data_IF_946284642659
#
_entry.id   IF_946284642659
#
_cell.length_a   1.000
_cell.length_b   1.000
_cell.length_c   1.000
_cell.angle_alpha   90.00
_cell.angle_beta   90.00
_cell.angle_gamma   90.00
#
_symmetry.space_group_name_H-M   'P 1'
#
loop_
_entity.id
_entity.type
_entity.pdbx_description
1 polymer ?
#
# COMPACT_ATOMS: atom_id res chain seq x y z
N UNK A 1 42.25 24.33 18.44
CA UNK A 1 42.31 24.10 19.61
C UNK A 1 41.13 24.77 20.84
N UNK A 2 39.99 24.34 20.23
CA UNK A 2 39.57 22.74 20.61
C UNK A 2 38.85 22.96 19.97
N UNK A 3 38.28 22.30 18.50
CA UNK A 3 37.36 21.14 18.29
C UNK A 3 36.75 19.73 19.54
N UNK A 4 35.70 19.96 19.68
CA UNK A 4 35.00 18.85 20.13
C UNK A 4 33.66 19.22 21.02
N UNK A 5 32.33 18.96 20.76
CA UNK A 5 31.68 18.26 21.14
C UNK A 5 30.45 17.81 20.62
N UNK A 6 30.46 17.80 19.28
CA UNK A 6 28.99 17.45 18.43
C UNK A 6 29.89 16.51 17.63
N UNK A 7 30.16 15.06 17.79
CA UNK A 7 30.96 14.27 16.89
C UNK A 7 30.66 12.85 16.93
N UNK A 8 28.87 12.73 16.62
CA UNK A 8 28.46 11.90 16.58
C UNK A 8 27.23 12.21 15.23
N UNK A 9 27.67 11.94 13.93
CA UNK A 9 26.41 11.36 13.00
C UNK A 9 25.41 10.69 13.31
N UNK A 10 25.24 10.32 14.18
CA UNK A 10 24.37 9.31 14.95
C UNK A 10 23.49 10.30 16.16
N UNK A 11 23.66 11.47 16.36
CA UNK A 11 22.88 12.40 17.47
C UNK A 11 21.98 13.00 16.63
N UNK A 12 22.57 13.54 15.15
CA UNK A 12 21.79 14.31 14.03
C UNK A 12 20.67 13.34 13.49
N UNK A 13 21.18 12.14 13.47
CA UNK A 13 20.00 11.16 12.78
C UNK A 13 18.83 10.56 13.84
N UNK A 14 19.36 10.57 15.17
CA UNK A 14 18.19 10.16 15.96
C UNK A 14 17.35 11.69 16.00
N UNK A 15 17.56 12.79 16.28
CA UNK A 15 17.09 13.86 16.34
C UNK A 15 15.84 13.96 15.02
N UNK A 16 16.37 13.71 13.66
CA UNK A 16 15.59 13.96 12.59
C UNK A 16 14.57 12.48 12.61
N UNK A 17 15.14 11.37 13.05
CA UNK A 17 14.41 10.11 13.02
C UNK A 17 13.01 10.70 14.57
N UNK A 18 13.37 11.55 15.55
CA UNK A 18 12.39 11.83 16.37
C UNK A 18 11.26 12.88 16.08
N UNK A 19 12.19 13.48 15.20
CA UNK A 19 11.22 14.66 14.54
C UNK A 19 10.20 14.11 13.48
N UNK A 20 10.58 13.24 13.01
CA UNK A 20 10.21 12.72 11.41
C UNK A 20 9.08 11.57 12.10
N UNK A 21 9.20 11.09 13.39
CA UNK A 21 8.28 10.14 14.23
C UNK A 21 7.18 11.03 14.69
N UNK A 22 7.29 12.25 15.18
CA UNK A 22 6.51 13.08 16.16
C UNK A 22 5.97 13.24 14.74
N UNK A 23 6.23 14.25 13.48
CA UNK A 23 5.24 14.55 12.98
C UNK A 23 4.66 13.74 12.40
N UNK A 24 4.95 12.35 11.92
CA UNK A 24 4.20 11.28 11.36
C UNK A 24 3.14 10.64 12.42
N UNK A 25 3.27 10.70 13.58
CA UNK A 25 2.73 10.76 14.73
C UNK A 25 1.21 11.65 14.57
N UNK A 26 1.52 12.81 14.37
CA UNK A 26 0.95 14.09 14.75
C UNK A 26 -0.58 14.09 13.33
N UNK A 27 0.13 13.22 12.35
CA UNK A 27 -0.96 13.24 11.13
C UNK A 27 -1.24 11.70 11.15
N UNK A 28 -1.05 10.47 12.14
CA UNK A 28 -2.13 9.61 12.07
C UNK A 28 -3.37 9.98 12.83
N UNK A 29 -4.12 9.25 12.50
CA UNK A 29 -5.84 8.78 12.73
C UNK A 29 -5.81 9.25 14.04
N UNK A 30 -4.41 8.65 14.98
CA UNK A 30 -4.61 8.54 16.47
C UNK A 30 -4.47 9.93 17.27
N UNK A 31 -3.86 10.83 16.41
CA UNK A 31 -3.61 11.92 17.14
C UNK A 31 -5.01 13.10 16.57
N UNK A 32 -5.30 12.73 15.74
CA UNK A 32 -6.37 13.51 15.31
C UNK A 32 -7.69 13.06 16.29
N UNK A 33 -7.79 11.71 16.45
CA UNK A 33 -8.93 10.97 17.72
C UNK A 33 -8.33 11.64 19.03
N UNK A 34 -7.12 11.73 19.39
CA UNK A 34 -6.91 12.29 20.59
C UNK A 34 -7.27 13.65 20.76
N UNK A 35 -6.71 14.30 19.83
CA UNK A 35 -7.08 15.74 19.63
C UNK A 35 -8.36 16.23 19.69
N UNK A 36 -9.36 15.49 19.16
CA UNK A 36 -10.88 15.52 18.98
C UNK A 36 -11.46 14.84 20.35
N UNK A 37 -11.01 14.33 21.23
CA UNK A 37 -11.28 13.71 22.39
C UNK A 37 -11.16 14.85 23.54
N UNK A 38 -9.54 15.14 23.19
CA UNK A 38 -9.25 16.42 24.35
C UNK A 38 -9.88 17.71 24.35
N UNK A 39 -10.85 18.35 23.07
CA UNK A 39 -11.36 19.22 22.86
C UNK A 39 -13.34 19.11 22.81
N UNK A 40 -13.62 17.62 23.57
CA UNK A 40 -14.61 17.24 23.14
C UNK A 40 -15.38 17.24 24.90
N UNK A 41 -14.00 17.15 25.56
CA UNK A 41 -14.45 16.98 27.13
C UNK A 41 -14.51 15.10 27.53
N UNK A 42 -14.49 14.31 26.79
CA UNK A 42 -14.75 13.33 26.78
C UNK A 42 -13.66 12.61 27.19
N UNK A 43 -13.54 11.40 28.47
CA UNK A 43 -12.20 11.00 28.86
C UNK A 43 -12.60 9.70 27.77
N UNK A 44 -10.82 9.79 27.35
CA UNK A 44 -10.70 8.61 26.01
C UNK A 44 -11.11 7.30 27.00
N UNK A 45 -11.54 6.21 26.08
CA UNK A 45 -11.72 5.02 27.32
C UNK A 45 -10.08 4.27 27.42
N UNK A 46 -9.54 4.59 28.42
CA UNK A 46 -7.92 4.06 28.76
C UNK A 46 -7.63 2.29 28.37
N UNK A 47 -8.34 2.18 27.72
CA UNK A 47 -7.80 0.60 27.53
C UNK A 47 -6.84 0.40 25.84
N UNK A 48 -7.33 1.58 24.79
CA UNK A 48 -6.49 1.55 23.94
C UNK A 48 -5.28 2.59 23.95
N UNK A 49 -5.34 3.24 24.78
CA UNK A 49 -3.81 3.91 24.75
C UNK A 49 -2.74 3.03 25.26
N UNK A 50 -3.26 1.87 25.75
CA UNK A 50 -1.44 1.36 26.74
C UNK A 50 -0.91 0.28 25.39
N UNK A 51 -1.59 0.24 24.06
CA UNK A 51 -0.50 -0.58 23.15
C UNK A 51 -0.12 0.47 22.37
N UNK A 52 -0.09 1.80 22.49
CA UNK A 52 0.19 2.38 21.43
C UNK A 52 1.59 3.19 22.04
N UNK A 53 2.41 2.82 23.20
CA UNK A 53 3.57 3.32 23.11
C UNK A 53 4.52 2.21 22.30
N UNK A 54 5.42 2.87 22.19
CA UNK A 54 6.95 3.00 21.13
C UNK A 54 7.33 1.99 22.73
N UNK A 55 7.82 1.15 22.96
CA UNK A 55 8.42 0.65 24.89
C UNK A 55 8.84 2.31 24.96
N UNK A 56 8.24 2.14 26.25
CA UNK A 56 8.50 3.55 27.22
C UNK A 56 10.68 3.32 26.91
N UNK A 57 11.16 2.05 27.08
CA UNK A 57 12.42 1.75 27.09
C UNK A 57 13.28 2.41 25.85
N UNK A 58 12.37 2.19 25.16
CA UNK A 58 13.02 2.81 23.49
C UNK A 58 13.26 4.11 23.54
N UNK A 59 12.21 4.99 23.55
CA UNK A 59 12.29 6.10 23.83
C UNK A 59 13.01 7.01 25.03
N UNK A 60 12.84 6.23 26.03
CA UNK A 60 13.86 6.45 27.58
C UNK A 60 15.19 6.17 27.03
N UNK A 61 15.69 5.10 26.11
CA UNK A 61 17.30 4.64 25.57
C UNK A 61 17.37 5.84 24.90
N UNK A 62 16.80 6.54 24.39
CA UNK A 62 17.17 7.48 23.13
C UNK A 62 17.29 8.66 23.79
N UNK A 63 16.30 8.75 24.88
CA UNK A 63 16.44 10.30 25.56
C UNK A 63 17.68 10.09 26.70
N UNK A 64 17.98 8.89 27.28
CA UNK A 64 18.98 9.12 28.17
C UNK A 64 20.51 8.71 27.74
N UNK A 65 21.10 8.46 26.14
CA UNK A 65 21.81 8.57 25.32
C UNK A 65 22.20 9.61 24.94
N UNK A 66 20.75 10.68 24.64
CA UNK A 66 20.97 12.02 23.77
C UNK A 66 21.59 13.08 24.82
N UNK A 67 22.40 13.60 24.41
CA UNK A 67 22.91 14.64 25.15
C UNK A 67 22.21 16.18 25.01
N UNK A 68 20.62 16.12 24.96
CA UNK A 68 20.01 17.48 25.59
C UNK A 68 19.71 18.04 26.84
N UNK A 69 19.43 18.85 26.62
CA UNK A 69 19.50 19.67 28.08
C UNK A 69 17.95 19.34 28.66
N UNK A 70 17.47 19.77 29.72
CA UNK A 70 16.66 19.62 30.30
C UNK A 70 15.26 20.49 29.69
N UNK A 71 15.86 21.39 28.89
CA UNK A 71 15.29 22.22 28.30
C UNK A 71 14.61 21.70 27.22
N UNK A 72 15.47 21.23 26.74
CA UNK A 72 15.26 20.81 24.88
C UNK A 72 14.58 19.46 25.20
N UNK A 73 14.64 18.76 26.02
CA UNK A 73 13.60 17.41 26.27
C UNK A 73 12.09 17.85 26.55
N UNK A 74 11.94 18.99 27.32
CA UNK A 74 11.18 19.38 27.80
C UNK A 74 10.24 20.14 26.91
N UNK A 75 10.81 20.78 26.07
CA UNK A 75 10.42 21.00 24.47
C UNK A 75 9.67 20.18 23.52
N UNK A 76 10.89 19.37 23.41
CA UNK A 76 10.39 18.24 22.89
C UNK A 76 9.26 17.29 23.06
N UNK A 77 9.19 16.89 24.32
CA UNK A 77 8.42 16.27 24.67
C UNK A 77 6.76 16.53 25.39
N UNK A 78 6.77 17.83 26.07
CA UNK A 78 6.08 18.56 26.27
C UNK A 78 5.18 19.71 25.82
N UNK A 79 6.09 20.50 24.83
CA UNK A 79 6.23 21.59 23.99
C UNK A 79 5.99 22.84 25.55
N UNK A 80 6.61 23.04 26.03
CA UNK A 80 7.10 23.43 27.51
C UNK A 80 7.50 25.21 27.28
N UNK A 81 7.84 25.71 26.20
CA UNK A 81 8.23 27.01 26.26
C UNK A 81 7.91 27.55 24.81
N UNK A 82 7.73 28.59 24.74
CA UNK A 82 7.32 29.03 22.89
C UNK A 82 8.65 28.99 22.71
N UNK A 83 9.42 28.48 22.04
CA UNK A 83 10.72 28.31 21.15
C UNK A 83 10.29 29.25 20.26
N UNK A 84 10.78 30.76 20.20
CA UNK A 84 11.18 31.44 19.38
C UNK A 84 11.94 31.21 18.42
N UNK A 85 12.94 30.36 18.46
CA UNK A 85 13.75 29.61 17.40
C UNK A 85 13.21 28.94 16.62
N UNK A 86 12.34 28.93 15.61
CA UNK A 86 11.90 27.30 14.89
C UNK A 86 12.87 28.14 13.97
N UNK A 87 13.36 26.81 13.23
CA UNK A 87 14.65 27.36 12.10
C UNK A 87 13.47 26.83 10.95
N UNK A 88 12.51 27.86 11.05
CA UNK A 88 11.52 27.59 9.44
C UNK A 88 11.74 29.03 8.85
N UNK A 89 12.07 29.78 8.72
CA UNK A 89 12.40 30.92 8.37
C UNK A 89 13.62 31.34 8.40
N UNK A 90 14.56 30.96 7.76
CA UNK A 90 15.93 31.05 7.77
C UNK A 90 16.91 30.10 6.78
N UNK A 91 16.16 29.86 5.89
CA UNK A 91 16.78 28.47 4.71
C UNK A 91 17.03 29.62 3.80
N UNK A 92 18.58 30.54 3.93
CA UNK A 92 19.17 31.11 2.40
C UNK A 92 19.36 30.52 1.41
N UNK A 93 18.21 30.01 0.54
CA UNK A 93 19.00 29.11 -0.65
C UNK A 93 18.89 30.40 -1.74
N UNK A 94 20.70 29.77 -2.18
CA UNK A 94 21.44 30.84 -2.71
C UNK A 94 21.46 30.22 -3.86
N UNK A 95 20.80 30.81 -5.10
CA UNK A 95 20.67 29.77 -6.37
C UNK A 95 21.67 30.43 -7.35
N UNK A 96 22.58 29.66 -7.59
CA UNK A 96 23.50 29.98 -8.62
C UNK A 96 23.62 31.08 -9.63
N UNK A 97 24.00 32.22 -10.02
CA UNK A 97 24.04 32.92 -11.16
C UNK A 97 23.68 32.61 -12.29
N UNK A 98 23.69 30.85 -12.68
CA UNK A 98 23.05 30.36 -13.65
C UNK A 98 21.88 30.36 -14.02
N UNK A 99 21.14 30.52 -15.41
CA UNK A 99 20.10 31.01 -15.28
C UNK A 99 18.76 29.73 -15.23
N UNK A 100 17.91 29.51 -14.75
CA UNK A 100 17.20 28.43 -14.95
C UNK A 100 16.96 27.97 -16.57
N UNK A 101 17.69 26.97 -16.61
CA UNK A 101 17.16 26.24 -18.21
C UNK A 101 15.61 26.12 -18.62
N UNK A 102 15.86 26.31 -19.99
CA UNK A 102 13.91 26.79 -20.34
C UNK A 102 13.30 25.38 -19.63
N UNK A 103 12.37 25.08 -19.59
CA UNK A 103 11.57 24.42 -19.76
C UNK A 103 11.39 23.25 -20.46
N UNK A 104 11.63 22.12 -20.01
CA UNK A 104 11.55 20.94 -21.49
C UNK A 104 10.30 19.96 -21.46
N UNK A 105 9.34 20.49 -21.96
CA UNK A 105 7.65 19.88 -21.63
C UNK A 105 8.26 18.37 -21.35
N UNK A 106 7.76 17.60 -20.59
CA UNK A 106 7.98 16.20 -20.13
C UNK A 106 7.48 15.64 -21.49
N UNK A 107 8.49 14.43 -22.22
CA UNK A 107 7.95 13.55 -23.38
C UNK A 107 7.02 12.76 -23.02
N UNK A 108 6.07 12.17 -23.66
CA UNK A 108 5.16 11.31 -23.53
C UNK A 108 5.83 9.92 -22.66
N UNK A 109 5.39 9.34 -21.63
CA UNK A 109 5.66 8.19 -21.27
C UNK A 109 5.73 7.05 -22.42
N UNK A 110 7.11 6.82 -22.31
CA UNK A 110 7.41 5.41 -23.08
C UNK A 110 6.50 4.48 -23.10
N UNK A 111 5.93 4.31 -21.97
CA UNK A 111 4.98 3.43 -21.66
C UNK A 111 3.61 3.69 -22.91
N UNK A 112 3.29 4.69 -23.44
CA UNK A 112 2.40 4.88 -24.22
C UNK A 112 2.52 4.46 -25.60
N UNK A 113 3.80 4.68 -26.00
CA UNK A 113 4.36 4.42 -27.31
C UNK A 113 4.52 3.13 -27.61
N UNK A 114 5.04 1.77 -26.38
CA UNK A 114 5.24 0.81 -26.43
C UNK A 114 3.70 0.52 -26.37
N UNK A 115 2.63 0.60 -25.79
CA UNK A 115 0.74 0.03 -25.75
C UNK A 115 0.50 0.27 -27.24
N UNK A 116 0.92 1.67 -28.13
CA UNK A 116 0.58 1.85 -29.32
C UNK A 116 1.23 1.28 -30.23
N UNK A 117 2.69 0.87 -30.40
CA UNK A 117 3.51 -0.19 -31.12
C UNK A 117 2.28 -1.45 -31.17
N UNK A 118 2.22 -1.75 -29.45
CA UNK A 118 1.91 -3.37 -29.71
C UNK A 118 0.04 -3.32 -30.25
N UNK A 119 -0.45 -2.47 -30.21
CA UNK A 119 -2.19 -2.19 -30.51
C UNK A 119 -1.75 -2.36 -32.13
N UNK A 120 -0.87 -1.32 -32.84
CA UNK A 120 -0.78 -1.25 -34.44
C UNK A 120 -0.23 -2.54 -34.68
N UNK A 121 0.53 -3.72 -34.03
CA UNK A 121 0.60 -4.89 -34.64
C UNK A 121 0.17 -6.05 -34.13
N UNK A 122 -1.58 -5.95 -33.23
CA UNK A 122 -2.05 -7.03 -32.68
C UNK A 122 -1.37 -7.92 -32.18
N UNK A 123 -0.55 -7.54 -30.93
CA UNK A 123 -0.13 -7.80 -30.04
C UNK A 123 -0.81 -7.50 -28.54
N UNK A 124 -0.37 -8.74 -27.66
CA UNK A 124 -1.06 -8.22 -26.45
C UNK A 124 0.72 -7.47 -25.14
N UNK A 125 0.04 -7.50 -24.45
CA UNK A 125 0.64 -6.64 -23.33
C UNK A 125 0.39 -7.12 -21.71
N UNK A 126 1.51 -7.77 -20.87
CA UNK A 126 0.98 -7.55 -19.62
C UNK A 126 2.26 -6.65 -19.06
N UNK A 127 1.88 -5.82 -18.20
CA UNK A 127 2.31 -4.54 -17.67
C UNK A 127 2.84 -5.30 -15.89
N UNK A 128 4.16 -4.99 -15.61
CA UNK A 128 4.76 -5.66 -14.60
C UNK A 128 5.12 -4.46 -14.00
N UNK A 129 4.55 -4.32 -12.76
CA UNK A 129 5.25 -2.83 -11.88
C UNK A 129 5.49 -3.47 -10.20
N UNK A 130 6.19 -2.49 -9.66
CA UNK A 130 5.96 -2.52 -8.22
C UNK A 130 5.12 -2.40 -7.34
N UNK A 131 5.06 -0.66 -7.27
CA UNK A 131 3.78 -0.25 -6.45
C UNK A 131 2.55 -0.42 -7.47
N UNK A 132 1.14 -0.64 -6.96
CA UNK A 132 -0.02 -0.61 -7.96
C UNK A 132 -0.38 0.95 -8.22
N UNK A 133 -1.16 1.73 -8.92
CA UNK A 133 -1.29 2.88 -9.26
C UNK A 133 -2.15 3.48 -8.46
N UNK A 134 -2.45 2.90 -7.77
CA UNK A 134 -3.28 3.13 -6.66
C UNK A 134 -2.86 4.07 -5.23
N UNK A 135 -1.50 3.77 -5.16
CA UNK A 135 -0.95 3.94 -4.59
C UNK A 135 0.21 5.07 -5.36
N UNK A 136 0.58 5.63 -6.08
CA UNK A 136 1.05 6.42 -6.48
C UNK A 136 0.80 8.00 -6.87
N UNK A 137 1.02 9.15 -6.79
CA UNK A 137 0.31 9.97 -6.50
C UNK A 137 -0.38 10.49 -7.89
N UNK A 138 -1.50 11.33 -7.32
CA UNK A 138 -2.79 11.41 -7.81
C UNK A 138 -2.52 11.98 -9.22
N UNK A 139 -1.38 12.63 -9.55
CA UNK A 139 -1.26 13.04 -11.27
C UNK A 139 -0.58 11.58 -11.66
N UNK A 140 -0.09 11.11 -11.20
CA UNK A 140 0.21 9.78 -11.93
C UNK A 140 -0.93 8.62 -12.08
N UNK A 141 -1.42 8.37 -11.32
CA UNK A 141 -2.69 7.75 -11.04
C UNK A 141 -3.92 7.49 -12.04
N UNK A 142 -4.21 9.17 -12.06
CA UNK A 142 -5.18 9.24 -12.85
C UNK A 142 -4.82 9.31 -14.67
N UNK A 143 -3.26 9.34 -14.89
CA UNK A 143 -3.17 9.67 -16.31
C UNK A 143 -2.83 7.99 -16.73
N UNK A 144 -2.36 7.49 -15.54
CA UNK A 144 -1.78 5.84 -15.89
C UNK A 144 -3.67 5.38 -16.23
N UNK A 145 -4.54 5.63 -15.34
CA UNK A 145 -5.68 4.79 -15.42
C UNK A 145 -6.76 5.31 -16.98
N UNK A 146 -6.11 6.58 -17.19
CA UNK A 146 -6.72 6.61 -18.87
C UNK A 146 -5.94 6.12 -19.96
N UNK A 147 -4.97 5.85 -19.64
CA UNK A 147 -3.95 4.81 -20.46
C UNK A 147 -4.53 3.42 -20.77
N UNK A 148 -4.79 2.82 -19.35
CA UNK A 148 -5.40 1.57 -19.25
C UNK A 148 -6.92 1.62 -20.00
N UNK A 149 -7.38 2.47 -20.01
CA UNK A 149 -8.99 2.52 -20.64
C UNK A 149 -8.41 2.56 -22.03
N UNK A 150 -7.24 3.50 -22.59
CA UNK A 150 -7.40 3.68 -24.12
C UNK A 150 -6.76 2.66 -24.70
N UNK A 151 -6.46 1.53 -24.14
CA UNK A 151 -5.48 0.40 -24.54
C UNK A 151 -6.04 -1.09 -23.81
N UNK A 152 -7.47 -1.05 -23.34
CA UNK A 152 -8.11 -2.10 -22.76
C UNK A 152 -8.07 -3.58 -23.14
N UNK A 153 -8.01 -3.43 -24.76
CA UNK A 153 -7.87 -4.37 -26.18
C UNK A 153 -6.36 -4.62 -26.10
N UNK A 154 -5.55 -3.97 -25.58
CA UNK A 154 -4.22 -4.48 -25.80
C UNK A 154 -3.67 -5.28 -24.78
N UNK A 155 -4.15 -4.45 -23.46
CA UNK A 155 -3.45 -5.02 -22.17
C UNK A 155 -4.37 -6.27 -21.83
N UNK A 156 -3.59 -7.42 -21.66
CA UNK A 156 -4.08 -8.90 -21.12
C UNK A 156 -4.24 -9.34 -19.97
N UNK A 157 -3.37 -8.34 -18.68
CA UNK A 157 -2.87 -8.59 -17.33
C UNK A 157 -1.99 -7.38 -17.26
N UNK A 158 -1.92 -7.19 -15.39
CA UNK A 158 -1.26 -6.29 -14.76
C UNK A 158 -0.90 -7.03 -13.38
N UNK A 159 0.14 -6.91 -13.30
CA UNK A 159 0.94 -7.63 -11.75
C UNK A 159 1.65 -6.55 -11.28
N UNK A 160 1.17 -6.07 -9.99
CA UNK A 160 2.13 -5.40 -8.90
C UNK A 160 2.64 -6.55 -7.66
N UNK A 161 3.04 -5.53 -6.47
CA UNK A 161 3.04 -6.06 -5.54
C UNK A 161 3.22 -5.13 -4.35
N UNK A 162 3.92 -4.53 -3.67
CA UNK A 162 4.11 -3.69 -2.52
C UNK A 162 3.50 -3.35 -1.61
N UNK A 163 1.97 -4.24 -1.52
CA UNK A 163 1.23 -4.25 -0.22
C UNK A 163 1.73 -4.98 0.71
N UNK A 164 2.31 -6.35 -0.04
CA UNK A 164 2.65 -7.77 0.69
C UNK A 164 0.98 -8.42 1.23
N UNK A 165 -0.13 -8.75 1.21
CA UNK A 165 -1.30 -9.10 1.46
C UNK A 165 -1.42 -9.81 -0.17
N UNK A 166 -2.65 -10.45 -0.23
CA UNK A 166 -2.86 -10.95 -1.52
C UNK A 166 -4.08 -10.23 -1.80
N UNK A 167 -4.00 -9.23 -2.69
CA UNK A 167 -5.05 -8.09 -3.19
C UNK A 167 -5.03 -8.08 -5.02
N UNK A 168 -6.22 -7.68 -5.12
CA UNK A 168 -6.21 -7.27 -6.65
C UNK A 168 -7.16 -6.07 -6.70
N UNK A 169 -7.07 -5.47 -8.09
CA UNK A 169 -7.77 -4.26 -8.40
C UNK A 169 -8.82 -4.44 -9.26
N UNK A 170 -10.11 -4.43 -9.62
CA UNK A 170 -11.06 -4.29 -10.84
C UNK A 170 -10.99 -2.40 -11.57
N UNK A 171 -10.10 -2.29 -12.76
CA UNK A 171 -10.09 -1.03 -13.43
C UNK A 171 -11.69 -0.63 -14.22
N UNK A 172 -12.53 0.64 -14.21
CA UNK A 172 -13.47 0.77 -14.78
C UNK A 172 -13.43 1.47 -15.92
N UNK A 173 -14.12 1.68 -16.64
CA UNK A 173 -14.64 2.89 -17.71
C UNK A 173 -14.36 3.34 -17.10
N UNK A 174 -13.75 4.98 -17.63
CA UNK A 174 -13.59 6.53 -17.48
C UNK A 174 -15.23 6.87 -17.59
N UNK A 175 -16.14 6.50 -18.61
CA UNK A 175 -17.32 7.14 -18.54
C UNK A 175 -18.40 6.33 -18.03
N UNK A 176 -18.56 4.90 -18.40
CA UNK A 176 -19.15 4.06 -17.28
C UNK A 176 -18.64 3.52 -16.23
N UNK A 177 -18.78 4.25 -15.00
CA UNK A 177 -17.90 2.96 -13.94
C UNK A 177 -18.29 2.25 -13.52
N UNK A 178 -19.29 1.22 -14.29
CA UNK A 178 -19.81 0.22 -13.92
C UNK A 178 -19.22 -0.90 -15.11
N UNK A 179 -18.65 -0.54 -15.92
CA UNK A 179 -18.05 -1.36 -16.81
C UNK A 179 -16.90 -1.84 -16.16
N UNK A 180 -16.08 -2.78 -16.13
CA UNK A 180 -14.36 -3.26 -16.05
C UNK A 180 -14.44 -3.14 -17.03
N UNK A 181 -12.92 -2.92 -17.18
CA UNK A 181 -11.90 -3.23 -18.43
C UNK A 181 -10.40 -3.45 -18.62
N UNK A 182 -10.28 -3.80 -16.66
CA UNK A 182 -8.81 -4.22 -17.07
C UNK A 182 -8.59 -5.10 -15.44
N UNK A 183 -7.87 -5.74 -15.15
CA UNK A 183 -7.15 -6.41 -14.09
C UNK A 183 -5.58 -6.12 -13.29
N UNK A 184 -5.72 -5.72 -12.02
CA UNK A 184 -4.83 -5.81 -11.56
C UNK A 184 -4.70 -6.57 -10.27
N UNK A 185 -3.69 -7.46 -11.07
CA UNK A 185 -3.00 -8.87 -9.79
C UNK A 185 -1.67 -8.12 -8.86
N UNK A 186 -2.35 -8.19 -7.14
CA UNK A 186 -1.29 -7.59 -6.53
C UNK A 186 -0.70 -8.67 -5.92
N UNK A 187 0.62 -9.06 -6.40
CA UNK A 187 1.48 -10.19 -5.41
C UNK A 187 1.85 -10.39 -3.86
N UNK A 188 1.21 -11.80 -3.66
CA UNK A 188 1.89 -11.63 -1.93
C UNK A 188 2.96 -11.28 -1.73
N UNK A 189 3.62 -11.11 -0.54
CA UNK A 189 5.18 -11.15 -0.38
C UNK A 189 5.46 -12.07 0.13
N UNK A 190 7.12 -12.54 -0.07
CA UNK A 190 7.56 -13.68 0.44
C UNK A 190 8.19 -13.25 1.83
N UNK A 191 7.87 -11.95 2.18
CA UNK A 191 8.44 -11.54 3.73
C UNK A 191 7.19 -12.00 4.57
N UNK A 192 7.73 -11.90 5.80
CA UNK A 192 6.48 -12.23 6.68
C UNK A 192 5.91 -10.48 7.37
N UNK A 193 6.57 -9.49 6.85
CA UNK A 193 6.40 -8.42 7.12
C UNK A 193 4.51 -7.64 6.73
N UNK A 194 4.49 -7.07 7.60
CA UNK A 194 3.73 -7.65 8.94
C UNK A 194 3.22 -8.47 9.51
N UNK A 195 3.31 -9.67 9.87
CA UNK A 195 2.76 -10.82 10.55
C UNK A 195 1.83 -11.39 9.56
N UNK A 196 2.57 -12.40 8.49
CA UNK A 196 1.98 -12.86 7.55
C UNK A 196 2.74 -14.35 7.03
N UNK A 197 1.99 -15.56 6.70
CA UNK A 197 2.85 -16.30 6.08
C UNK A 197 4.01 -15.42 4.59
N UNK A 198 5.19 -16.38 4.70
CA UNK A 198 6.00 -16.25 3.19
C UNK A 198 4.74 -16.76 1.93
N UNK A 199 4.45 -16.50 1.04
CA UNK A 199 4.15 -16.84 -0.34
C UNK A 199 4.27 -15.96 -1.41
N UNK A 200 3.64 -17.02 -2.18
CA UNK A 200 4.00 -16.66 -3.50
C UNK A 200 3.03 -16.75 -4.93
N UNK A 201 3.02 -16.43 -5.85
CA UNK A 201 2.18 -16.56 -7.01
C UNK A 201 1.90 -17.36 -7.71
N UNK A 202 1.13 -17.93 -8.77
CA UNK A 202 1.80 -18.78 -10.11
C UNK A 202 0.67 -18.62 -10.88
N UNK A 203 0.83 -17.57 -12.27
CA UNK A 203 0.02 -17.61 -13.01
C UNK A 203 -0.58 -18.66 -14.05
N UNK A 204 -1.66 -18.69 -14.54
CA UNK A 204 -1.93 -20.16 -15.44
C UNK A 204 -2.44 -18.64 -16.57
N UNK A 205 -1.33 -18.91 -17.89
CA UNK A 205 -1.82 -17.73 -19.04
C UNK A 205 -2.02 -18.44 -20.19
N UNK A 206 -3.01 -18.05 -21.18
CA UNK A 206 -3.18 -18.81 -22.26
C UNK A 206 -2.14 -18.70 -22.85
N UNK A 207 -1.43 -19.95 -23.61
CA UNK A 207 -0.32 -20.30 -24.25
C UNK A 207 0.06 -19.70 -25.11
N UNK A 208 1.51 -20.18 -26.01
CA UNK A 208 1.56 -19.20 -26.99
C UNK A 208 1.03 -19.80 -28.23
N UNK A 209 0.15 -19.68 -28.99
CA UNK A 209 -0.21 -20.05 -30.01
C UNK A 209 -0.85 -18.48 -31.12
N UNK A 210 -1.03 -19.06 -32.74
CA UNK A 210 -1.42 -18.18 -33.46
C UNK A 210 -3.31 -17.43 -32.51
N UNK A 211 -3.24 -16.33 -32.44
CA UNK A 211 -4.44 -15.59 -31.75
C UNK A 211 -4.86 -16.04 -30.37
N UNK A 212 -3.90 -16.55 -29.47
CA UNK A 212 -4.00 -16.15 -27.86
C UNK A 212 -4.38 -15.09 -27.70
N UNK A 213 -5.06 -15.18 -26.72
CA UNK A 213 -5.72 -13.88 -25.90
C UNK A 213 -4.55 -13.50 -24.81
N UNK A 214 -3.11 -14.14 -24.49
CA UNK A 214 -2.34 -14.14 -23.16
C UNK A 214 -3.51 -13.41 -22.03
N UNK A 215 -4.38 -13.76 -21.74
CA UNK A 215 -5.16 -13.20 -20.22
C UNK A 215 -4.69 -14.92 -19.10
N UNK A 216 -4.95 -13.96 -18.21
CA UNK A 216 -4.93 -14.63 -17.24
C UNK A 216 -5.67 -15.88 -17.11
N UNK A 217 -5.87 -17.44 -17.36
CA UNK A 217 -6.92 -18.44 -17.25
C UNK A 217 -7.13 -18.36 -15.66
N UNK A 218 -6.23 -18.98 -14.55
CA UNK A 218 -6.02 -19.30 -13.09
C UNK A 218 -5.06 -18.61 -12.13
N UNK A 219 -4.96 -18.49 -11.89
CA UNK A 219 -4.11 -18.53 -10.35
C UNK A 219 -3.81 -18.91 -9.54
N UNK A 220 -2.48 -19.48 -8.66
CA UNK A 220 -2.82 -20.25 -7.51
C UNK A 220 -1.85 -19.47 -6.50
N UNK A 221 -2.05 -19.21 -5.33
CA UNK A 221 -1.28 -19.11 -4.22
C UNK A 221 -0.27 -19.82 -3.39
N UNK A 222 0.16 -19.81 -3.26
CA UNK A 222 1.49 -20.86 -2.71
C UNK A 222 1.99 -20.21 -1.08
N UNK A 223 1.61 -20.78 0.11
CA UNK A 223 2.24 -20.17 1.14
C UNK A 223 2.87 -20.91 2.13
N UNK A 224 3.90 -20.59 2.69
CA UNK A 224 5.10 -21.31 3.64
C UNK A 224 3.85 -21.34 4.76
N UNK A 225 3.45 -22.36 5.50
CA UNK A 225 2.75 -22.84 6.59
C UNK A 225 4.14 -22.00 7.91
N UNK A 226 4.26 -20.80 8.32
CA UNK A 226 5.39 -20.81 9.58
C UNK A 226 4.74 -21.69 10.66
N UNK A 227 3.77 -21.84 11.09
CA UNK A 227 3.54 -22.78 12.32
C UNK A 227 3.78 -24.55 12.31
N UNK A 228 3.59 -24.90 10.96
CA UNK A 228 3.62 -26.45 10.59
C UNK A 228 5.60 -25.99 10.61
N UNK A 229 6.13 -25.18 9.88
CA UNK A 229 7.11 -25.16 9.79
C UNK A 229 8.59 -25.02 10.64
N UNK A 230 7.75 -24.20 12.10
CA UNK A 230 8.24 -24.20 13.33
C UNK A 230 8.20 -25.43 13.81
N UNK A 231 7.04 -25.93 13.89
CA UNK A 231 7.13 -27.21 14.96
C UNK A 231 8.19 -28.47 14.16
N UNK A 232 8.26 -28.30 12.82
CA UNK A 232 9.01 -29.40 12.00
C UNK A 232 10.24 -29.17 11.87
N UNK A 233 11.03 -28.09 12.24
CA UNK A 233 12.43 -27.35 11.78
C UNK A 233 12.36 -27.40 10.76
N UNK A 234 11.48 -27.53 9.05
CA UNK A 234 11.46 -27.51 7.94
C UNK A 234 10.64 -26.92 7.56
N UNK A 235 11.04 -26.26 6.57
CA UNK A 235 10.34 -25.79 5.36
C UNK A 235 9.39 -26.34 4.50
N UNK A 236 8.03 -26.33 4.99
CA UNK A 236 6.82 -26.57 4.78
C UNK A 236 6.12 -25.71 3.54
N UNK A 237 6.22 -25.63 2.59
CA UNK A 237 5.32 -24.64 1.53
C UNK A 237 4.00 -25.55 0.86
N UNK A 238 2.81 -25.02 1.34
CA UNK A 238 1.22 -25.10 0.61
C UNK A 238 1.01 -24.81 -0.43
N UNK A 239 -0.01 -25.44 -1.10
CA UNK A 239 -0.94 -24.18 -2.11
C UNK A 239 -2.17 -24.13 -0.92
N UNK A 240 -2.52 -23.10 -1.28
CA UNK A 240 -3.29 -21.93 -0.55
C UNK A 240 -4.72 -22.25 -1.21
N UNK A 241 -4.82 -21.63 -2.04
CA UNK A 241 -5.86 -21.49 -2.80
C UNK A 241 -5.76 -21.53 -4.75
N UNK A 242 -6.60 -21.89 -5.46
CA UNK A 242 -7.07 -21.55 -6.85
C UNK A 242 -7.94 -20.22 -6.59
N UNK A 243 -7.89 -19.21 -7.66
CA UNK A 243 -9.04 -18.55 -7.76
C UNK A 243 -9.95 -18.93 -8.34
N UNK A 244 -10.26 -19.51 -9.28
CA UNK A 244 -11.10 -20.44 -10.09
C UNK A 244 -11.86 -21.04 -8.78
N UNK A 245 -11.28 -21.92 -8.16
CA UNK A 245 -11.68 -23.07 -7.29
C UNK A 245 -11.96 -22.73 -6.16
N UNK A 246 -11.71 -21.68 -5.24
CA UNK A 246 -12.08 -20.59 -3.86
C UNK A 246 -13.35 -19.54 -3.73
N UNK A 247 -13.22 -19.58 -5.13
CA UNK A 247 -14.10 -18.42 -5.70
C UNK A 247 -15.24 -18.31 -6.45
N UNK A 248 -15.17 -19.53 -6.74
CA UNK A 248 -16.41 -20.55 -7.61
C UNK A 248 -16.82 -19.43 -8.76
N UNK A 249 -15.38 -19.24 -9.71
CA UNK A 249 -15.48 -18.42 -10.61
C UNK A 249 -14.83 -18.80 -12.25
N UNK A 250 -15.56 -18.73 -12.92
CA UNK A 250 -15.81 -19.55 -14.73
C UNK A 250 -14.49 -19.18 -15.58
N UNK A 251 -14.64 -18.06 -15.11
CA UNK A 251 -13.41 -17.59 -15.66
C UNK A 251 -12.52 -16.17 -14.93
N UNK A 252 -11.44 -15.50 -15.52
CA UNK A 252 -11.18 -14.35 -14.47
C UNK A 252 -10.61 -12.78 -15.58
N UNK A 253 -11.93 -12.88 -16.34
CA UNK A 253 -12.21 -11.70 -17.31
C UNK A 253 -12.33 -11.21 -15.85
N UNK A 254 -12.37 -9.33 -16.54
CA UNK A 254 -13.07 -7.92 -15.30
C UNK A 254 -14.13 -8.13 -14.72
N UNK A 255 -15.03 -8.58 -15.96
CA UNK A 255 -16.26 -9.40 -15.81
C UNK A 255 -16.75 -10.08 -14.67
N UNK A 256 -15.84 -11.16 -14.38
CA UNK A 256 -15.88 -11.94 -13.48
C UNK A 256 -15.42 -11.88 -11.93
N UNK A 257 -14.29 -10.76 -11.87
CA UNK A 257 -13.77 -10.22 -10.75
C UNK A 257 -14.56 -9.07 -10.19
N UNK A 258 -15.23 -8.40 -11.09
CA UNK A 258 -16.80 -7.87 -11.00
C UNK A 258 -18.01 -8.39 -10.07
N UNK A 259 -17.98 -9.69 -11.02
CA UNK A 259 -19.39 -10.48 -10.33
C UNK A 259 -18.68 -10.91 -8.66
N UNK A 260 -17.46 -10.80 -8.46
CA UNK A 260 -16.85 -11.49 -7.29
C UNK A 260 -17.33 -10.39 -6.03
N UNK A 261 -16.94 -9.26 -6.69
CA UNK A 261 -17.26 -8.19 -5.90
C UNK A 261 -18.37 -8.02 -5.37
N UNK A 262 -19.57 -7.84 -6.47
CA UNK A 262 -20.60 -7.75 -5.89
C UNK A 262 -21.86 -9.21 -5.42
N UNK A 263 -20.87 -10.01 -5.20
CA UNK A 263 -20.84 -11.14 -4.41
C UNK A 263 -20.41 -10.82 -3.10
N UNK A 264 -19.16 -10.59 -2.89
CA UNK A 264 -19.05 -10.19 -1.54
C UNK A 264 -19.56 -9.00 -0.66
N UNK A 265 -19.91 -8.19 -1.91
CA UNK A 265 -20.66 -6.51 -1.12
C UNK A 265 -22.00 -7.67 -0.39
N UNK A 266 -22.53 -8.08 -1.05
CA UNK A 266 -24.02 -9.11 -0.63
C UNK A 266 -24.11 -10.06 0.70
N UNK A 267 -22.51 -10.20 1.03
CA UNK A 267 -21.70 -11.45 1.81
C UNK A 267 -20.48 -10.77 2.47
N UNK A 268 -21.15 -9.50 3.14
CA UNK A 268 -19.70 -8.74 3.52
C UNK A 268 -19.40 -9.56 4.98
N UNK A 269 -20.24 -10.21 5.55
CA UNK A 269 -20.13 -10.42 7.02
C UNK A 269 -20.24 -12.33 7.00
N UNK A 270 -20.45 -12.43 5.57
CA UNK A 270 -20.53 -14.01 5.66
C UNK A 270 -19.44 -14.91 5.13
N UNK A 271 -19.46 -15.87 4.73
CA UNK A 271 -18.02 -16.85 4.51
C UNK A 271 -17.18 -16.50 3.71
N UNK A 272 -18.44 -16.14 2.22
CA UNK A 272 -17.25 -15.54 0.67
C UNK A 272 -16.46 -14.51 1.29
N UNK A 273 -17.10 -13.67 1.91
CA UNK A 273 -15.74 -12.60 2.30
C UNK A 273 -15.09 -13.20 3.40
N UNK A 274 -15.00 -14.06 4.42
CA UNK A 274 -14.11 -14.54 5.06
C UNK A 274 -13.24 -15.05 4.75
N UNK A 275 -13.60 -16.17 3.43
CA UNK A 275 -12.71 -16.93 2.73
C UNK A 275 -11.33 -15.73 2.13
N UNK A 276 -12.30 -14.79 1.09
CA UNK A 276 -11.09 -13.66 0.89
C UNK A 276 -10.04 -12.88 1.47
N UNK A 277 -10.62 -12.42 2.81
CA UNK A 277 -10.15 -12.19 3.61
C UNK A 277 -8.93 -12.84 4.32
N UNK A 278 -9.37 -14.64 4.33
CA UNK A 278 -8.11 -15.57 4.78
C UNK A 278 -6.96 -15.27 3.75
N UNK A 279 -7.53 -15.58 2.12
CA UNK A 279 -6.43 -15.34 1.60
C UNK A 279 -5.63 -14.00 1.69
N UNK A 280 -5.91 -13.06 1.21
CA UNK A 280 -5.73 -11.49 1.45
C UNK A 280 -4.63 -11.65 2.76
N UNK A 281 -4.65 -12.45 4.03
CA UNK A 281 -3.80 -12.37 4.92
C UNK A 281 -3.10 -13.63 5.02
N UNK A 282 -2.95 -14.12 3.98
CA UNK A 282 -1.77 -15.13 3.82
C UNK A 282 -2.66 -17.01 4.62
N UNK A 283 -3.59 -17.13 4.69
CA UNK A 283 -3.79 -17.94 5.69
C UNK A 283 -3.22 -17.76 7.50
N UNK A 284 -2.68 -16.68 7.63
CA UNK A 284 -2.69 -15.92 8.81
C UNK A 284 -3.67 -16.22 10.24
N UNK A 285 -3.75 -17.23 10.62
CA UNK A 285 -4.38 -17.80 11.94
C UNK A 285 -4.73 -16.86 13.02
N UNK A 286 -3.91 -16.12 13.11
CA UNK A 286 -3.79 -15.14 14.52
C UNK A 286 -3.98 -13.59 13.84
N UNK A 287 -4.18 -13.60 12.42
CA UNK A 287 -4.60 -12.29 12.25
C UNK A 287 -5.45 -11.33 12.76
N UNK A 288 -5.65 -9.83 12.79
CA UNK A 288 -6.53 -8.96 13.23
C UNK A 288 -7.98 -9.11 12.60
N UNK A 289 -8.88 -9.38 13.80
CA UNK A 289 -10.38 -10.11 13.55
C UNK A 289 -11.14 -8.86 12.35
N UNK A 290 -10.68 -8.82 11.19
CA UNK A 290 -11.42 -8.20 10.56
C UNK A 290 -13.26 -7.82 10.08
N UNK A 291 -13.73 -7.10 10.81
CA UNK A 291 -15.55 -6.92 11.06
C UNK A 291 -15.61 -6.33 10.20
N UNK A 292 -17.11 -6.39 10.18
CA UNK A 292 -18.21 -5.56 8.76
C UNK A 292 -17.10 -4.11 8.24
N UNK A 293 -17.12 -3.12 9.24
CA UNK A 293 -16.31 -1.98 8.64
C UNK A 293 -14.76 -1.72 7.88
N UNK A 294 -13.78 -2.96 8.55
CA UNK A 294 -12.69 -3.52 7.75
C UNK A 294 -12.81 -4.10 6.25
N UNK A 295 -13.66 -4.84 6.52
CA UNK A 295 -14.09 -4.82 5.31
C UNK A 295 -14.74 -4.35 3.88
N UNK A 296 -15.58 -3.72 4.57
CA UNK A 296 -16.14 -2.35 3.64
C UNK A 296 -15.21 -1.80 2.91
N UNK A 297 -13.74 -1.90 4.13
CA UNK A 297 -12.65 -0.87 3.63
C UNK A 297 -11.60 -1.83 2.34
N UNK A 298 -11.90 -3.03 2.69
CA UNK A 298 -11.26 -4.02 1.74
C UNK A 298 -11.94 -4.31 0.37
N UNK A 299 -13.32 -4.16 0.70
CA UNK A 299 -14.18 -4.04 -0.67
C UNK A 299 -14.01 -3.18 -1.21
N UNK A 300 -13.79 -1.92 -0.97
CA UNK A 300 -13.49 -0.48 -1.73
C UNK A 300 -12.17 -0.46 -2.66
N UNK A 301 -10.99 -1.34 -1.56
CA UNK A 301 -9.60 -0.95 -2.04
C UNK A 301 -9.70 -1.44 -3.48
N UNK A 302 -10.42 -3.06 -3.70
CA UNK A 302 -10.93 -3.86 -4.90
C UNK A 302 -11.41 -3.20 -6.44
N UNK A 303 -12.05 -1.83 -5.33
CA UNK A 303 -12.83 -1.22 -6.74
C UNK A 303 -11.58 0.20 -7.09
N UNK A 304 -11.04 0.43 -6.06
CA UNK A 304 -10.06 1.72 -6.08
C UNK A 304 -8.79 1.52 -7.47
N UNK A 305 -8.90 1.75 -8.21
CA UNK A 305 -7.54 2.23 -9.00
C UNK A 305 -6.83 3.29 -9.22
N UNK A 306 -7.41 4.24 -8.75
CA UNK A 306 -7.45 6.20 -9.14
C UNK A 306 -6.98 6.55 -7.05
N UNK A 307 -5.74 6.78 -7.26
CA UNK A 307 -5.16 7.69 -6.29
C UNK A 307 -6.28 8.89 -5.44
N UNK A 308 -6.29 9.41 -4.22
CA UNK A 308 -7.34 9.80 -3.92
C UNK A 308 -9.00 10.07 -4.51
N UNK A 309 -9.55 8.90 -5.26
CA UNK A 309 -10.80 9.47 -6.00
C UNK A 309 -11.87 9.13 -4.98
N UNK A 310 -12.59 9.84 -4.76
CA UNK A 310 -13.58 10.17 -3.75
C UNK A 310 -15.00 9.31 -3.84
N UNK A 311 -15.14 9.08 -4.87
CA UNK A 311 -16.11 8.11 -5.78
C UNK A 311 -16.14 6.28 -6.28
N UNK A 312 -14.74 6.33 -5.85
CA UNK A 312 -14.87 5.09 -6.32
C UNK A 312 -15.14 3.79 -5.67
N UNK A 313 -16.14 4.22 -4.16
CA UNK A 313 -16.91 3.10 -3.33
C UNK A 313 -18.07 3.89 -3.19
N UNK A 314 -18.69 4.88 -4.13
CA UNK A 314 -20.41 5.45 -3.74
C UNK A 314 -21.19 3.96 -4.56
#
# INVERSE_FOLDING_TARGET
>A
MVDSLISDDNDQHLAATLVAYRHRFQQSKTYKALQWSQKSQIEPPVCELCDMAVPLNVVIEVLTKSRLTNKQLCAITFGCEKQSDFPVFSWNVTFPDKPKPPPRPPQPPALIHWLQYAEDHNEKVHIIGHHPPQDCLVAFSWNFHKIINRYENTIAGQFYGHRHNDEFAVVYDEVDPKRPVSMMYIGPSLTTESFLNPGYRVFSIDGDYSGSSYWVLDHRTVIMNLTASNIYNQTIFVDEYSARGAYQMENLFPEDWNDLIERMQNDIDGPLMSTVYTHYTKSYESGSKCYHNCRRELLCSFKTTRSEDPHACD
#
